data_IF_153376453814
#
_entry.id   IF_153376453814
#
_cell.length_a   1.000
_cell.length_b   1.000
_cell.length_c   1.000
_cell.angle_alpha   90.00
_cell.angle_beta   90.00
_cell.angle_gamma   90.00
#
_symmetry.space_group_name_H-M   'P 1'
#
loop_
_entity.id
_entity.type
_entity.pdbx_description
1 polymer ?
#
# COMPACT_ATOMS: atom_id res chain seq x y z
N UNK A 1 22.85 -7.28 -12.68
CA UNK A 1 22.39 -7.05 -13.93
C UNK A 1 21.42 -5.92 -13.49
N UNK A 2 20.83 -4.88 -14.50
CA UNK A 2 20.18 -4.05 -13.91
C UNK A 2 18.49 -4.41 -13.85
N UNK A 3 17.92 -3.82 -12.98
CA UNK A 3 16.59 -4.53 -12.96
C UNK A 3 15.91 -4.03 -13.78
N UNK A 4 14.92 -4.63 -14.12
CA UNK A 4 13.67 -4.12 -15.26
C UNK A 4 12.48 -3.38 -14.90
N UNK A 5 12.00 -3.67 -13.47
CA UNK A 5 11.14 -3.23 -12.74
C UNK A 5 11.12 -3.22 -11.11
N UNK A 6 10.70 -1.97 -10.60
CA UNK A 6 10.54 -1.91 -9.17
C UNK A 6 9.21 -2.10 -8.69
N UNK A 7 9.36 -3.05 -7.78
CA UNK A 7 7.63 -3.00 -6.95
C UNK A 7 7.58 -2.85 -5.57
N UNK A 8 7.38 -1.91 -5.19
CA UNK A 8 6.92 -1.43 -3.47
C UNK A 8 5.80 -2.39 -2.94
N UNK A 9 5.79 -3.11 -1.98
CA UNK A 9 4.82 -3.16 -1.12
C UNK A 9 4.68 -2.76 0.55
N UNK A 10 3.39 -2.48 0.59
CA UNK A 10 3.49 -1.40 2.22
C UNK A 10 1.84 -2.49 2.56
N UNK A 11 1.92 -2.53 3.93
CA UNK A 11 0.86 -3.52 4.43
C UNK A 11 0.20 -1.89 5.26
N UNK A 12 -1.15 -2.29 5.69
CA UNK A 12 -1.98 -1.69 6.21
C UNK A 12 -1.83 -1.87 8.03
N UNK A 13 -3.22 -1.19 8.19
CA UNK A 13 -3.25 -1.20 9.82
C UNK A 13 -2.79 -2.55 10.28
N UNK A 14 -2.56 -2.39 12.00
CA UNK A 14 -2.40 -3.58 12.68
C UNK A 14 -1.17 -3.04 12.77
N UNK A 15 -0.56 -4.42 14.11
CA UNK A 15 0.34 -4.59 14.54
C UNK A 15 0.85 -5.87 13.16
N UNK A 16 2.20 -5.71 12.80
CA UNK A 16 3.01 -6.77 11.40
C UNK A 16 4.40 -6.84 12.03
N UNK A 17 4.69 -8.27 11.08
CA UNK A 17 6.38 -8.59 11.66
C UNK A 17 6.69 -7.79 10.32
N UNK A 18 7.98 -7.94 9.98
CA UNK A 18 8.92 -7.07 9.47
C UNK A 18 9.57 -7.65 7.88
N UNK A 19 8.52 -9.02 7.84
CA UNK A 19 8.35 -10.24 7.24
C UNK A 19 7.45 -10.41 6.41
N UNK A 20 6.62 -8.97 6.70
CA UNK A 20 4.95 -9.17 6.11
C UNK A 20 4.79 -9.76 4.47
N UNK A 21 5.37 -8.81 3.59
CA UNK A 21 5.85 -9.36 2.42
C UNK A 21 5.95 -10.19 1.70
N UNK A 22 6.95 -11.14 2.55
CA UNK A 22 7.33 -12.68 2.05
C UNK A 22 6.77 -13.76 1.40
N UNK A 23 5.78 -13.78 1.92
CA UNK A 23 4.54 -14.96 1.18
C UNK A 23 4.14 -14.32 -0.01
N UNK A 24 3.70 -13.33 -0.51
CA UNK A 24 3.21 -12.59 -1.50
C UNK A 24 4.31 -12.61 -2.67
N UNK A 25 5.66 -12.12 -2.30
CA UNK A 25 6.85 -11.84 -2.71
C UNK A 25 6.74 -13.28 -3.09
N UNK A 26 7.20 -14.30 -2.51
CA UNK A 26 7.79 -16.03 -3.07
C UNK A 26 6.76 -16.37 -3.95
N UNK A 27 5.20 -16.23 -3.40
CA UNK A 27 4.05 -16.75 -4.26
C UNK A 27 3.99 -15.74 -5.95
N UNK A 28 4.56 -14.55 -6.02
CA UNK A 28 4.17 -13.92 -7.16
C UNK A 28 5.77 -14.17 -7.96
N UNK A 29 6.74 -14.25 -7.33
CA UNK A 29 7.85 -14.93 -8.00
C UNK A 29 7.69 -16.34 -8.79
N UNK A 30 7.40 -17.09 -8.10
CA UNK A 30 7.00 -18.58 -8.60
C UNK A 30 6.37 -18.77 -9.86
N UNK A 31 4.48 -18.16 -9.42
CA UNK A 31 4.06 -17.48 -10.25
C UNK A 31 4.93 -16.82 -11.74
N UNK A 32 5.98 -15.79 -12.23
CA UNK A 32 6.39 -15.25 -12.69
C UNK A 32 7.26 -16.38 -13.23
N UNK A 33 8.19 -17.53 -12.33
CA UNK A 33 9.11 -18.20 -13.01
C UNK A 33 7.72 -19.37 -14.08
N UNK A 34 6.57 -19.49 -13.82
CA UNK A 34 5.73 -20.10 -14.13
C UNK A 34 5.48 -19.59 -15.81
N UNK A 35 5.40 -17.99 -15.14
CA UNK A 35 5.43 -17.22 -17.16
C UNK A 35 6.76 -17.15 -18.04
N UNK A 36 7.47 -18.46 -17.55
CA UNK A 36 9.14 -18.15 -18.51
C UNK A 36 9.77 -16.87 -18.03
N UNK A 37 9.48 -16.09 -17.13
CA UNK A 37 9.99 -14.96 -16.43
C UNK A 37 11.10 -15.01 -15.63
N UNK A 38 12.17 -14.01 -15.65
CA UNK A 38 13.03 -14.34 -14.44
C UNK A 38 12.22 -13.16 -13.03
N UNK A 39 12.08 -13.88 -12.12
CA UNK A 39 12.02 -13.23 -11.11
C UNK A 39 13.31 -12.15 -10.34
N UNK A 40 14.76 -12.09 -10.94
CA UNK A 40 15.80 -11.55 -10.56
C UNK A 40 15.54 -9.93 -11.41
N UNK A 41 14.98 -9.97 -12.33
CA UNK A 41 14.96 -8.39 -13.00
C UNK A 41 14.04 -7.97 -12.39
N UNK A 42 13.35 -8.39 -11.34
CA UNK A 42 12.23 -7.17 -9.89
C UNK A 42 13.08 -7.13 -8.94
N UNK A 43 13.19 -5.80 -8.51
CA UNK A 43 13.62 -5.02 -7.38
C UNK A 43 12.32 -5.31 -6.63
N UNK A 44 12.56 -5.95 -5.14
CA UNK A 44 11.18 -5.92 -4.23
C UNK A 44 11.61 -4.96 -3.38
N UNK A 45 10.55 -4.18 -2.89
CA UNK A 45 10.78 -3.43 -1.55
C UNK A 45 9.55 -2.84 -0.85
N UNK A 46 9.62 -3.90 0.41
CA UNK A 46 8.74 -3.61 1.41
C UNK A 46 8.93 -2.78 2.27
N UNK A 47 7.60 -1.76 2.82
CA UNK A 47 7.85 -0.87 3.64
C UNK A 47 6.84 -1.36 4.83
N UNK A 48 7.96 -1.47 5.76
CA UNK A 48 7.17 -1.68 7.25
C UNK A 48 7.32 -0.34 8.37
N UNK A 49 6.07 -0.07 8.12
CA UNK A 49 5.74 1.20 9.28
C UNK A 49 5.12 1.07 10.18
N UNK A 50 4.39 0.30 10.76
CA UNK A 50 3.59 -0.04 12.15
C UNK A 50 4.66 0.23 13.48
N UNK A 51 5.85 0.11 13.43
CA UNK A 51 6.83 0.44 14.58
C UNK A 51 6.73 1.62 14.98
N UNK A 52 6.39 2.52 14.27
CA UNK A 52 5.74 4.10 14.34
C UNK A 52 5.07 4.68 15.48
N UNK A 53 3.71 3.48 15.80
CA UNK A 53 2.69 3.68 16.43
C UNK A 53 2.77 2.68 17.69
N UNK A 54 3.06 1.17 17.45
CA UNK A 54 3.16 0.17 18.22
C UNK A 54 3.41 0.39 19.65
N UNK A 55 4.85 0.66 19.72
CA UNK A 55 5.31 1.06 21.31
C UNK A 55 3.73 1.65 21.84
N UNK A 56 3.75 2.76 21.59
CA UNK A 56 2.68 3.48 22.00
C UNK A 56 1.58 3.13 22.42
N UNK A 57 1.05 1.85 21.58
CA UNK A 57 -0.48 1.58 21.89
C UNK A 57 -0.15 0.39 22.57
N UNK A 58 1.25 0.18 22.53
CA UNK A 58 1.00 -1.67 23.72
C UNK A 58 1.52 -1.00 25.14
N UNK A 59 1.95 -0.10 25.18
CA UNK A 59 2.44 1.17 26.32
C UNK A 59 0.73 1.15 27.07
N UNK A 60 0.39 1.94 26.18
CA UNK A 60 -1.23 2.50 26.71
C UNK A 60 -1.68 1.24 27.13
N UNK A 61 -2.47 0.30 26.10
CA UNK A 61 -2.72 -1.06 26.22
C UNK A 61 -2.63 -2.41 28.27
N UNK A 62 -1.12 -1.81 27.91
CA UNK A 62 -0.34 -2.60 29.34
C UNK A 62 -0.33 -1.56 30.63
N UNK A 63 -0.64 -0.39 30.16
CA UNK A 63 -1.18 0.67 31.81
C UNK A 63 -2.30 0.67 31.87
N UNK A 64 -3.61 0.06 30.90
CA UNK A 64 -4.59 0.65 31.29
C UNK A 64 -5.18 -0.83 31.73
N UNK A 65 -4.39 -2.55 31.74
CA UNK A 65 -5.36 -3.42 31.84
C UNK A 65 -4.15 -3.47 33.46
N UNK A 66 -3.18 -2.94 33.62
CA UNK A 66 -2.25 -2.88 35.03
C UNK A 66 -3.21 -2.45 36.14
N UNK A 67 -3.90 -0.79 35.61
CA UNK A 67 -4.41 0.30 36.67
C UNK A 67 -6.17 0.15 36.52
N UNK A 68 -6.26 -0.49 35.66
CA UNK A 68 -7.64 0.27 35.38
C UNK A 68 -8.75 -1.18 35.03
N UNK A 69 -8.14 -2.48 35.46
CA UNK A 69 -8.25 -3.73 34.87
C UNK A 69 -9.38 -3.91 33.90
N UNK A 70 -9.56 -3.50 32.65
CA UNK A 70 -10.15 -3.93 31.26
C UNK A 70 -10.10 -5.31 31.04
N UNK A 71 -11.36 -5.46 30.68
CA UNK A 71 -11.22 -6.72 29.76
C UNK A 71 -11.43 -6.44 28.50
N UNK A 72 -11.75 -7.89 27.83
CA UNK A 72 -11.65 -8.03 26.75
C UNK A 72 -9.79 -7.60 25.94
N UNK A 73 -8.98 -7.81 26.46
CA UNK A 73 -7.84 -7.20 26.07
C UNK A 73 -7.56 -7.42 24.27
N UNK A 74 -7.74 -8.54 23.89
CA UNK A 74 -7.48 -9.43 22.30
C UNK A 74 -8.22 -7.89 21.76
N UNK A 75 -9.62 -7.60 21.66
CA UNK A 75 -10.52 -7.04 20.87
C UNK A 75 -9.78 -5.70 20.96
N UNK A 76 -9.51 -4.76 22.38
CA UNK A 76 -9.11 -3.99 22.29
C UNK A 76 -7.92 -3.78 22.04
N UNK A 77 -6.65 -4.49 21.55
CA UNK A 77 -5.56 -4.72 20.98
C UNK A 77 -5.94 -3.92 19.54
N UNK A 78 -6.73 -4.96 18.91
CA UNK A 78 -7.20 -4.86 17.81
C UNK A 78 -7.91 -3.46 17.01
N UNK A 79 -8.65 -3.19 18.14
CA UNK A 79 -9.39 -1.74 18.08
C UNK A 79 -8.49 -0.70 18.37
N UNK A 80 -7.48 -0.75 18.91
CA UNK A 80 -6.22 0.22 19.24
C UNK A 80 -5.43 0.36 17.90
N UNK A 81 -4.94 -0.73 17.64
CA UNK A 81 -4.30 -0.93 16.86
C UNK A 81 -4.94 -0.66 15.23
N UNK A 82 -5.69 -1.26 15.19
CA UNK A 82 -6.32 -0.70 13.92
C UNK A 82 -6.94 0.78 13.86
N UNK A 83 -7.80 1.31 14.44
CA UNK A 83 -8.99 2.25 14.72
C UNK A 83 -7.77 3.79 15.22
N UNK A 84 -6.60 3.34 16.12
CA UNK A 84 -5.47 4.14 16.86
C UNK A 84 -4.70 4.46 14.97
N UNK A 85 -4.06 3.53 14.14
CA UNK A 85 -3.37 3.51 13.20
C UNK A 85 -3.89 4.94 12.15
N UNK A 86 -5.08 4.79 12.05
CA UNK A 86 -6.38 5.29 10.66
C UNK A 86 -6.74 6.54 11.66
N UNK A 87 -6.63 6.79 12.83
CA UNK A 87 -7.16 8.15 13.46
C UNK A 87 -5.73 8.87 13.54
N UNK A 88 -4.82 8.37 13.81
CA UNK A 88 -2.86 9.13 14.25
C UNK A 88 -2.38 9.20 12.66
N UNK A 89 -2.80 8.87 11.91
CA UNK A 89 -2.29 9.05 10.40
C UNK A 89 -3.08 10.05 9.66
N UNK A 90 -2.87 11.19 10.25
CA UNK A 90 -4.11 12.41 9.79
C UNK A 90 -3.21 13.58 9.83
N UNK A 91 -3.03 14.53 8.44
CA UNK A 91 -1.98 15.82 8.75
C UNK A 91 -3.02 16.66 9.24
N UNK A 92 -2.47 16.96 10.52
CA UNK A 92 -2.63 17.89 11.46
C UNK A 92 -1.92 19.32 11.05
N UNK A 93 -2.55 20.29 11.29
CA UNK A 93 -2.47 21.75 11.22
C UNK A 93 -1.19 22.51 12.43
N UNK A 94 -0.66 21.57 12.94
CA UNK A 94 -0.10 22.02 14.22
C UNK A 94 1.83 21.51 14.14
N UNK A 95 2.28 22.41 14.58
CA UNK A 95 3.94 22.95 14.05
C UNK A 95 4.59 21.58 14.26
N UNK A 96 3.82 20.26 14.84
CA UNK A 96 4.62 18.78 15.56
C UNK A 96 3.31 17.93 15.39
N UNK A 97 2.87 17.81 14.17
CA UNK A 97 2.50 16.60 13.68
C UNK A 97 3.55 15.60 13.21
N UNK A 98 4.11 14.70 14.17
CA UNK A 98 5.16 13.56 14.24
C UNK A 98 4.80 12.49 13.35
N UNK A 99 3.14 11.68 13.39
CA UNK A 99 2.93 10.34 13.28
C UNK A 99 2.98 10.42 11.47
N UNK A 100 2.01 11.57 11.14
CA UNK A 100 1.83 11.29 9.58
C UNK A 100 3.72 11.62 8.95
N UNK A 101 4.32 12.30 9.49
CA UNK A 101 5.13 13.05 8.95
C UNK A 101 6.43 12.24 9.34
N UNK A 102 6.56 11.21 10.42
CA UNK A 102 7.63 9.99 10.76
C UNK A 102 7.17 9.08 9.62
N UNK A 103 5.72 8.69 9.42
CA UNK A 103 5.45 7.23 8.39
C UNK A 103 5.90 7.97 6.32
N UNK A 104 5.68 8.99 6.27
CA UNK A 104 5.91 9.77 5.25
C UNK A 104 7.68 10.40 5.16
N UNK A 105 8.63 9.77 6.38
CA UNK A 105 10.00 9.83 6.62
C UNK A 105 10.64 8.70 6.03
N UNK A 106 9.75 7.79 7.01
CA UNK A 106 9.96 5.94 6.51
C UNK A 106 9.93 5.86 4.95
N UNK A 107 8.52 6.18 4.77
CA UNK A 107 8.12 5.89 2.86
C UNK A 107 9.14 6.25 2.13
N UNK A 108 9.23 7.86 2.69
CA UNK A 108 10.37 8.63 1.85
C UNK A 108 11.93 7.39 1.62
N UNK A 109 12.53 7.11 2.81
CA UNK A 109 13.80 6.40 3.04
C UNK A 109 14.08 5.17 2.03
N UNK A 110 12.82 4.43 2.31
CA UNK A 110 12.81 3.10 1.45
C UNK A 110 12.70 3.08 0.18
N UNK A 111 11.95 4.20 -0.60
CA UNK A 111 12.22 4.27 -1.92
C UNK A 111 13.10 5.28 -2.31
N UNK A 112 14.01 6.51 -1.74
CA UNK A 112 15.40 6.51 -1.67
C UNK A 112 16.73 5.09 -1.32
N UNK A 113 16.39 4.64 -0.36
CA UNK A 113 17.09 3.33 -0.34
C UNK A 113 16.84 1.88 -1.86
N UNK A 114 15.84 2.23 -2.34
CA UNK A 114 15.41 1.37 -3.33
C UNK A 114 15.98 1.86 -4.55
N UNK A 115 15.89 3.24 -4.58
CA UNK A 115 16.57 3.49 -6.20
C UNK A 115 18.08 3.69 -6.08
N UNK A 116 18.86 3.98 -4.52
CA UNK A 116 20.12 4.37 -4.74
C UNK A 116 20.76 2.98 -4.63
N UNK A 117 20.35 1.96 -4.28
CA UNK A 117 20.93 0.78 -3.16
C UNK A 117 20.39 -0.55 -4.36
N UNK A 118 19.47 -0.74 -4.64
CA UNK A 118 18.69 -1.46 -5.64
C UNK A 118 18.84 -1.61 -7.04
N UNK A 119 18.38 -0.10 -7.06
CA UNK A 119 18.43 0.03 -8.58
C UNK A 119 19.91 1.08 -9.14
N UNK A 120 20.71 1.33 -8.47
CA UNK A 120 21.99 1.72 -8.66
C UNK A 120 22.10 3.31 -9.22
N UNK A 121 20.75 3.50 -8.96
CA UNK A 121 20.66 5.45 -9.46
C UNK A 121 19.88 5.22 -11.01
N UNK A 122 19.45 3.68 -11.13
CA UNK A 122 18.63 4.14 -12.37
C UNK A 122 17.76 3.81 -12.38
N UNK A 123 16.22 4.80 -12.74
CA UNK A 123 14.84 4.50 -13.13
C UNK A 123 14.59 3.48 -13.81
N UNK A 124 13.71 3.06 -13.64
CA UNK A 124 12.73 2.04 -13.97
C UNK A 124 11.46 2.08 -13.81
N UNK A 125 10.12 1.67 -14.76
CA UNK A 125 8.84 1.41 -13.91
C UNK A 125 8.68 0.97 -12.92
N UNK A 126 7.68 1.68 -11.79
CA UNK A 126 7.40 1.32 -10.82
C UNK A 126 6.21 0.72 -10.21
N UNK A 127 6.00 -0.12 -9.72
CA UNK A 127 4.82 -0.57 -9.29
C UNK A 127 4.57 -1.05 -7.75
N UNK A 128 2.89 -0.39 -7.42
CA UNK A 128 3.12 -0.58 -5.85
C UNK A 128 1.82 -1.42 -5.76
N UNK A 129 2.39 -2.09 -4.54
CA UNK A 129 1.36 -3.12 -4.31
C UNK A 129 0.95 -2.86 -2.42
N UNK A 130 -0.40 -2.05 -2.51
CA UNK A 130 -1.07 -1.17 -1.02
C UNK A 130 -2.18 -2.33 -0.58
N UNK A 131 -1.71 -2.56 0.35
CA UNK A 131 -3.15 -3.34 1.39
C UNK A 131 -3.12 -1.98 2.86
N UNK A 132 -4.96 -2.18 2.30
CA UNK A 132 -5.57 -1.46 3.26
C UNK A 132 -5.12 -0.04 3.50
N UNK A 133 -4.88 0.39 4.57
CA UNK A 133 -4.40 1.72 5.17
C UNK A 133 -3.00 2.25 4.40
N UNK A 134 -2.56 1.27 4.23
CA UNK A 134 -1.11 1.33 2.98
C UNK A 134 -1.42 2.03 1.96
N UNK A 135 -2.70 1.48 1.03
CA UNK A 135 -3.12 1.98 0.15
C UNK A 135 -3.52 3.70 0.30
N UNK A 136 -4.24 4.17 1.45
CA UNK A 136 -4.24 5.90 1.99
C UNK A 136 -2.97 6.37 2.24
N UNK A 137 -1.99 5.66 3.02
CA UNK A 137 -0.69 6.36 3.35
C UNK A 137 0.20 6.70 1.53
N UNK A 138 0.30 5.55 1.21
CA UNK A 138 0.92 5.60 -0.54
C UNK A 138 0.19 7.05 -1.50
N UNK A 139 -1.29 6.88 -1.74
CA UNK A 139 -1.49 7.61 -2.39
C UNK A 139 -1.18 9.15 -1.73
N UNK A 140 -1.26 9.54 -0.57
CA UNK A 140 -1.04 10.68 -0.05
C UNK A 140 0.29 11.01 0.12
N UNK A 141 1.36 10.28 0.14
CA UNK A 141 2.43 10.46 0.21
C UNK A 141 2.81 10.64 -1.64
N UNK A 142 2.76 10.03 -2.31
CA UNK A 142 2.78 10.67 -3.85
C UNK A 142 1.67 12.27 -4.11
N UNK A 143 1.01 11.93 -3.67
CA UNK A 143 -0.16 13.46 -3.59
C UNK A 143 0.83 14.79 -2.88
N UNK A 144 1.69 14.18 -1.99
CA UNK A 144 2.34 15.43 -1.57
C UNK A 144 3.41 15.50 -2.51
N UNK A 145 4.33 14.51 -2.98
CA UNK A 145 5.49 14.49 -3.81
C UNK A 145 5.18 15.03 -5.36
N UNK A 146 3.53 14.55 -6.00
CA UNK A 146 3.07 15.41 -7.20
C UNK A 146 3.11 16.89 -6.58
N UNK A 147 2.78 17.59 -5.58
CA UNK A 147 2.48 18.90 -5.03
C UNK A 147 3.20 19.65 -4.73
N UNK A 148 4.74 19.03 -4.29
CA UNK A 148 5.44 19.62 -3.77
C UNK A 148 6.61 20.16 -4.27
N UNK A 149 6.83 19.22 -5.16
CA UNK A 149 7.72 18.80 -6.28
C UNK A 149 9.33 19.23 -5.96
N UNK A 150 9.63 18.75 -5.37
CA UNK A 150 11.42 18.36 -4.42
C UNK A 150 12.25 18.81 -4.95
N UNK A 151 13.07 19.67 -5.43
CA UNK A 151 14.16 19.77 -6.56
C UNK A 151 15.15 18.66 -5.65
N UNK A 152 15.31 18.38 -5.01
CA UNK A 152 16.42 17.51 -4.60
C UNK A 152 16.16 15.84 -4.65
N UNK A 153 14.81 15.54 -4.80
CA UNK A 153 14.64 14.55 -4.79
C UNK A 153 14.74 14.13 -6.83
N UNK A 154 14.98 12.69 -7.28
CA UNK A 154 14.82 12.13 -8.26
C UNK A 154 13.70 12.00 -9.10
N UNK A 155 13.49 11.83 -10.11
CA UNK A 155 12.32 11.80 -11.06
C UNK A 155 11.70 10.06 -10.58
N UNK A 156 12.47 9.67 -10.13
CA UNK A 156 11.65 7.92 -9.67
C UNK A 156 11.13 8.26 -8.05
N UNK A 157 11.90 9.09 -7.02
CA UNK A 157 11.19 9.65 -5.85
C UNK A 157 10.36 9.88 -5.64
N UNK A 158 9.97 10.81 -7.10
CA UNK A 158 8.69 11.76 -7.21
C UNK A 158 7.36 10.89 -7.84
N UNK A 159 8.09 9.67 -8.23
CA UNK A 159 6.78 9.06 -8.75
C UNK A 159 6.26 9.04 -10.29
N UNK A 160 7.31 9.85 -10.83
CA UNK A 160 7.47 10.48 -12.39
C UNK A 160 7.41 8.68 -13.54
N UNK A 161 7.67 7.70 -12.69
CA UNK A 161 7.80 6.53 -13.41
C UNK A 161 6.86 5.29 -12.81
N UNK A 162 5.90 5.88 -12.22
CA UNK A 162 4.31 5.38 -11.56
C UNK A 162 3.93 4.70 -12.72
N UNK A 163 4.12 3.42 -13.00
CA UNK A 163 3.15 2.36 -14.29
C UNK A 163 2.21 1.19 -13.66
N UNK A 164 2.23 0.95 -12.21
CA UNK A 164 1.02 0.53 -11.51
C UNK A 164 0.92 0.90 -10.22
N UNK A 165 -0.52 0.87 -10.03
CA UNK A 165 -1.17 1.09 -8.42
C UNK A 165 -2.16 -0.01 -8.45
N UNK A 166 -1.72 -1.11 -7.74
CA UNK A 166 -2.17 -2.45 -7.11
C UNK A 166 -2.67 -2.05 -5.52
N UNK A 167 -4.22 -1.76 -5.41
CA UNK A 167 -4.60 -1.92 -3.81
C UNK A 167 -5.36 -3.09 -3.72
N UNK A 168 -5.40 -3.26 -2.61
CA UNK A 168 -5.97 -4.15 -2.11
C UNK A 168 -7.11 -4.44 -0.43
N UNK A 169 -8.08 -4.44 -0.53
CA UNK A 169 -8.63 -4.39 1.05
C UNK A 169 -8.36 -3.16 1.22
N UNK A 170 -8.16 -1.81 0.07
CA UNK A 170 -7.98 -0.52 0.30
C UNK A 170 -9.66 0.44 1.19
N UNK A 171 -8.95 1.17 2.02
CA UNK A 171 -10.02 1.93 2.81
C UNK A 171 -9.47 3.25 2.35
N UNK A 172 -9.27 3.81 1.22
CA UNK A 172 -9.11 5.29 1.09
C UNK A 172 -10.60 5.72 0.78
N UNK A 173 -11.75 5.27 0.31
CA UNK A 173 -13.20 5.82 0.94
C UNK A 173 -13.10 6.52 2.05
N UNK A 174 -13.12 5.76 3.12
CA UNK A 174 -13.10 6.31 4.38
C UNK A 174 -12.49 7.58 5.03
N UNK A 175 -11.44 7.89 4.45
CA UNK A 175 -10.65 8.90 4.75
C UNK A 175 -11.03 10.17 3.75
N UNK A 176 -11.90 10.25 1.92
CA UNK A 176 -12.16 10.59 1.46
C UNK A 176 -13.59 11.88 1.79
N UNK A 177 -14.33 11.13 2.48
CA UNK A 177 -15.25 11.70 3.65
C UNK A 177 -15.15 12.51 4.33
N UNK A 178 -14.05 13.71 4.46
CA UNK A 178 -13.65 14.01 5.42
C UNK A 178 -13.27 15.50 4.75
N UNK A 179 -13.61 15.01 3.01
CA UNK A 179 -12.84 16.67 1.64
C UNK A 179 -14.37 16.55 0.74
N UNK A 180 -14.47 17.63 0.71
CA UNK A 180 -15.18 18.10 -0.13
C UNK A 180 -15.14 18.07 -1.76
N UNK A 181 -13.66 18.24 -1.70
CA UNK A 181 -12.89 18.02 -3.12
C UNK A 181 -11.95 17.17 -3.25
N UNK A 182 -12.36 16.22 -3.49
CA UNK A 182 -11.53 15.21 -3.35
C UNK A 182 -11.33 14.50 -4.99
N UNK A 183 -9.66 14.76 -5.46
CA UNK A 183 -8.59 14.24 -6.48
C UNK A 183 -7.79 13.35 -6.38
N UNK A 184 -8.01 12.17 -7.16
CA UNK A 184 -6.62 11.00 -7.08
C UNK A 184 -5.51 11.74 -7.90
N UNK A 185 -4.21 10.93 -7.12
CA UNK A 185 -3.16 11.12 -7.76
C UNK A 185 -2.85 11.17 -9.61
N UNK A 186 -2.09 11.75 -9.70
CA UNK A 186 -1.90 11.89 -11.20
C UNK A 186 -0.88 10.47 -11.65
N UNK A 187 -1.94 9.63 -12.39
CA UNK A 187 -1.38 8.34 -12.34
C UNK A 187 -1.59 8.60 -14.31
N UNK A 188 -0.98 7.82 -15.39
CA UNK A 188 0.52 6.86 -14.86
C UNK A 188 1.58 8.16 -14.68
N UNK A 189 2.58 7.90 -14.66
CA UNK A 189 3.68 8.85 -14.28
C UNK A 189 4.45 9.62 -15.28
N UNK A 190 4.67 10.65 -15.39
CA UNK A 190 4.68 11.56 -16.49
C UNK A 190 6.09 10.89 -17.39
N UNK A 191 7.24 10.53 -16.65
CA UNK A 191 8.50 10.15 -17.25
C UNK A 191 8.23 8.91 -17.80
N UNK A 192 7.07 7.72 -18.13
CA UNK A 192 7.36 6.60 -18.41
C UNK A 192 7.27 6.78 -20.21
N UNK A 193 7.46 5.80 -21.01
CA UNK A 193 7.92 5.99 -21.97
C UNK A 193 5.72 5.39 -22.59
N UNK A 194 5.71 5.61 -24.12
CA UNK A 194 4.41 5.65 -24.27
C UNK A 194 4.34 4.00 -24.12
N UNK A 195 5.37 3.30 -24.60
CA UNK A 195 4.97 1.97 -24.42
C UNK A 195 4.74 1.41 -23.20
N UNK A 196 5.41 1.79 -22.34
CA UNK A 196 5.01 1.40 -20.74
C UNK A 196 3.88 2.16 -19.79
N UNK A 197 3.44 3.30 -20.93
CA UNK A 197 2.31 3.96 -20.59
C UNK A 197 1.13 3.19 -21.03
N UNK A 198 1.11 2.76 -22.08
CA UNK A 198 -0.01 1.83 -22.31
C UNK A 198 -0.52 0.63 -21.69
N UNK A 199 0.74 0.32 -20.89
CA UNK A 199 0.49 -0.82 -19.91
C UNK A 199 0.41 -1.15 -18.51
N UNK A 200 0.24 0.67 -18.31
CA UNK A 200 -0.06 1.19 -16.70
C UNK A 200 -1.52 1.05 -16.43
N UNK A 201 -1.38 1.04 -15.43
CA UNK A 201 -3.13 0.70 -14.77
C UNK A 201 -2.85 0.70 -13.01
N UNK A 202 -4.25 1.06 -12.73
CA UNK A 202 -4.39 0.87 -11.12
C UNK A 202 -5.59 0.28 -11.22
N UNK A 203 -5.87 -1.10 -10.39
CA UNK A 203 -6.41 -1.93 -10.31
C UNK A 203 -6.26 -2.03 -9.26
N UNK A 204 -7.69 -1.94 -8.33
CA UNK A 204 -8.08 -2.22 -7.03
C UNK A 204 -8.83 -3.81 -6.76
N UNK A 205 -8.53 -4.58 -5.49
CA UNK A 205 -9.44 -5.99 -5.85
C UNK A 205 -10.07 -5.27 -4.25
N UNK A 206 -11.18 -5.84 -4.24
CA UNK A 206 -11.72 -5.56 -2.91
C UNK A 206 -12.53 -7.55 -2.65
N UNK A 207 -13.21 -7.40 -1.56
CA UNK A 207 -13.80 -8.46 -1.01
C UNK A 207 -15.16 -8.13 -0.58
N UNK A 208 -15.71 -8.75 -1.42
CA UNK A 208 -17.30 -7.72 -1.17
C UNK A 208 -17.98 -7.97 0.44
N UNK A 209 -17.51 -9.19 1.27
CA UNK A 209 -17.56 -9.19 2.46
C UNK A 209 -16.37 -8.35 3.60
N UNK A 210 -15.53 -8.09 3.33
CA UNK A 210 -14.44 -7.25 3.61
C UNK A 210 -15.19 -5.83 4.06
N UNK A 211 -15.63 -5.48 5.01
CA UNK A 211 -16.19 -3.91 5.69
C UNK A 211 -14.87 -3.15 5.48
N UNK A 212 -13.75 -3.38 5.42
CA UNK A 212 -12.93 -2.49 5.66
C UNK A 212 -12.16 -2.25 4.00
N UNK A 213 -12.53 -2.82 2.99
CA UNK A 213 -12.01 -3.06 1.85
C UNK A 213 -12.89 -2.08 1.06
N UNK A 214 -12.79 -1.23 0.23
CA UNK A 214 -13.82 -0.89 -0.69
C UNK A 214 -13.74 -0.59 -2.23
N UNK A 215 -14.46 -0.81 -3.40
CA UNK A 215 -13.78 -0.20 -4.78
C UNK A 215 -13.89 1.74 -4.78
N UNK A 216 -13.02 1.86 -5.44
CA UNK A 216 -12.52 2.66 -5.74
C UNK A 216 -13.38 3.60 -7.03
N UNK A 217 -13.29 2.82 -7.75
CA UNK A 217 -14.32 4.14 -8.70
C UNK A 217 -15.75 4.61 -8.39
N UNK A 218 -16.30 4.29 -7.50
CA UNK A 218 -17.50 4.90 -6.53
C UNK A 218 -17.11 6.19 -6.06
N UNK A 219 -16.16 6.47 -5.59
CA UNK A 219 -15.65 7.68 -4.84
C UNK A 219 -16.05 8.78 -5.72
N UNK A 220 -15.49 9.25 -7.00
CA UNK A 220 -16.72 10.39 -7.88
C UNK A 220 -15.65 9.79 -9.27
N UNK A 221 -16.27 10.66 -10.32
CA UNK A 221 -16.03 10.69 -11.74
C UNK A 221 -14.62 10.75 -12.00
N UNK A 222 -13.77 11.72 -11.05
CA UNK A 222 -12.41 11.83 -10.81
C UNK A 222 -11.02 10.19 -10.59
N UNK A 223 -11.68 9.47 -9.80
CA UNK A 223 -11.77 8.23 -9.37
C UNK A 223 -12.07 6.96 -10.72
N UNK A 224 -13.28 6.97 -10.98
CA UNK A 224 -13.86 6.22 -11.77
C UNK A 224 -12.55 6.52 -13.44
N UNK A 225 -12.84 7.65 -13.24
CA UNK A 225 -11.88 8.10 -14.64
C UNK A 225 -10.03 7.03 -14.82
N UNK A 226 -9.73 7.38 -13.32
CA UNK A 226 -7.92 7.18 -13.37
C UNK A 226 -8.24 5.72 -12.46
N UNK A 227 -8.77 4.94 -12.08
CA UNK A 227 -8.85 3.60 -11.70
C UNK A 227 -9.38 2.49 -12.86
N UNK A 228 -8.39 1.79 -13.72
CA UNK A 228 -9.17 1.20 -14.58
C UNK A 228 -10.05 0.54 -14.13
N UNK A 229 -9.67 -0.67 -13.11
CA UNK A 229 -10.81 -1.54 -12.43
C UNK A 229 -10.71 -1.47 -10.95
N UNK A 230 -12.33 -2.14 -10.50
CA UNK A 230 -12.67 -2.39 -9.41
C UNK A 230 -12.62 -3.90 -9.69
N UNK A 231 -12.01 -4.60 -8.94
CA UNK A 231 -11.72 -6.48 -8.95
C UNK A 231 -12.50 -7.34 -7.97
N UNK A 232 -14.05 -7.18 -7.79
CA UNK A 232 -13.83 -8.30 -7.02
C UNK A 232 -13.32 -9.67 -6.70
N UNK A 233 -12.67 -10.11 -5.59
CA UNK A 233 -12.51 -11.39 -4.98
C UNK A 233 -13.32 -12.07 -3.86
N UNK A 234 -12.98 -13.33 -3.58
CA UNK A 234 -13.14 -13.88 -2.42
C UNK A 234 -11.61 -14.09 -1.54
N UNK A 235 -11.07 -12.93 -0.87
CA UNK A 235 -9.93 -12.89 0.10
C UNK A 235 -9.50 -13.60 1.19
N UNK A 236 -11.03 -14.94 1.55
CA UNK A 236 -10.85 -15.65 2.69
C UNK A 236 -11.42 -16.58 2.56
N UNK A 237 -11.66 -17.26 3.74
CA UNK A 237 -12.26 -18.72 3.66
C UNK A 237 -13.90 -18.93 3.76
N UNK A 238 -14.66 -19.65 3.42
CA UNK A 238 -15.96 -19.12 3.92
C UNK A 238 -16.27 -19.53 5.46
N UNK A 239 -15.59 -19.20 6.44
CA UNK A 239 -15.44 -19.86 7.78
C UNK A 239 -14.97 -17.77 8.23
N UNK A 240 -14.56 -17.18 7.61
CA UNK A 240 -13.78 -16.15 7.69
C UNK A 240 -14.35 -14.64 7.36
N UNK A 241 -15.32 -14.62 6.71
CA UNK A 241 -15.82 -13.66 5.56
C UNK A 241 -16.79 -12.53 6.25
N UNK A 242 -17.27 -12.76 7.44
CA UNK A 242 -17.52 -11.20 8.40
C UNK A 242 -16.53 -10.90 9.13
N UNK A 243 -15.69 -11.28 9.98
CA UNK A 243 -14.85 -10.66 11.12
C UNK A 243 -13.44 -10.15 9.81
N UNK A 244 -12.70 -9.19 11.23
CA UNK A 244 -11.34 -8.59 10.28
C UNK A 244 -10.23 -9.66 9.91
N UNK A 245 -10.21 -11.11 10.55
CA UNK A 245 -9.92 -11.61 9.72
C UNK A 245 -9.84 -11.69 7.98
N UNK A 246 -10.85 -11.97 7.54
CA UNK A 246 -11.02 -11.65 6.00
C UNK A 246 -10.17 -10.59 5.24
N UNK A 247 -10.32 -9.34 5.83
CA UNK A 247 -9.14 -8.19 5.89
C UNK A 247 -7.74 -8.61 5.78
N UNK A 248 -7.38 -9.67 6.35
CA UNK A 248 -5.86 -10.33 5.95
C UNK A 248 -5.58 -11.22 4.90
N UNK A 249 -6.61 -11.55 4.51
CA UNK A 249 -6.67 -12.56 3.62
C UNK A 249 -6.02 -12.43 2.24
N UNK A 250 -6.08 -11.52 2.10
CA UNK A 250 -5.40 -10.67 0.79
C UNK A 250 -4.16 -11.52 -0.03
N UNK A 251 -3.22 -11.89 0.88
CA UNK A 251 -1.88 -11.77 1.19
C UNK A 251 -1.61 -13.10 0.58
N UNK A 252 -2.07 -13.89 0.20
CA UNK A 252 -1.54 -15.41 -0.69
C UNK A 252 -2.45 -15.62 -0.92
N UNK A 253 -3.78 -15.04 -1.50
CA UNK A 253 -4.99 -15.37 -2.18
C UNK A 253 -4.65 -14.80 -4.21
N UNK A 254 -5.24 -16.10 -4.58
CA UNK A 254 -4.80 -16.73 -5.79
C UNK A 254 -5.80 -15.63 -6.75
N UNK A 255 -6.71 -14.92 -6.25
CA UNK A 255 -7.67 -14.30 -6.97
C UNK A 255 -7.01 -12.84 -6.81
N UNK A 256 -5.59 -12.74 -6.27
CA UNK A 256 -5.32 -11.16 -6.15
C UNK A 256 -3.96 -11.63 -7.19
N UNK A 257 -2.99 -12.93 -6.37
CA UNK A 257 -1.33 -12.90 -6.65
C UNK A 257 -1.15 -13.21 -8.03
N UNK A 258 -2.33 -14.29 -8.58
CA UNK A 258 -2.41 -14.25 -9.89
C UNK A 258 -2.29 -13.46 -10.95
N UNK A 259 -3.28 -12.44 -10.51
CA UNK A 259 -3.60 -11.59 -11.87
C UNK A 259 -2.28 -10.93 -11.39
N UNK A 260 -1.91 -10.13 -10.46
CA UNK A 260 -0.67 -9.31 -10.26
C UNK A 260 0.51 -9.81 -10.62
N UNK A 261 1.27 -11.44 -10.89
CA UNK A 261 1.31 -11.60 -11.22
C UNK A 261 1.98 -11.53 -12.78
N UNK A 262 0.77 -11.81 -13.52
CA UNK A 262 0.70 -11.75 -14.85
C UNK A 262 0.43 -10.28 -15.35
N UNK A 263 0.14 -9.30 -14.56
CA UNK A 263 0.37 -7.69 -14.22
C UNK A 263 2.17 -7.42 -14.91
N UNK A 264 2.84 -7.96 -13.74
CA UNK A 264 4.24 -7.68 -13.34
C UNK A 264 4.96 -8.66 -14.43
N UNK A 265 4.49 -9.12 -14.69
CA UNK A 265 5.04 -10.07 -16.25
C UNK A 265 5.15 -9.51 -17.38
N UNK A 266 4.06 -8.48 -17.67
CA UNK A 266 4.18 -7.34 -18.68
C UNK A 266 5.25 -6.56 -19.27
N UNK A 267 6.40 -6.51 -17.91
CA UNK A 267 7.21 -5.40 -17.62
C UNK A 267 8.57 -5.96 -17.79
N UNK A 268 8.81 -7.47 -17.57
CA UNK A 268 9.64 -8.63 -17.99
C UNK A 268 10.01 -9.21 -19.65
#
# INVERSE_FOLDING_TARGET
>A
MSKKIAVIVIHGMGSQNTDFAEPMITEINDRILGLSKNPNDIAWKPIYWSDVLEERQIAYLRDAQRNHNIDFIGLRRFVITALGDATAYQKVMSDKNTTYEEIHERVGEKIKNLYENDLNNQACPLIILAHSLGGHIMSNYIWDMQKTQPSNLSSFEKFEHLSGMITFGCNIPLFTLAYEDIKPIKFPGSALSNDIKSKAKWLNFYDPDDILGYPLKAINDAYNAVVNEDIAINAGSIFTSWNPVAHSGYWTDNGLTKPVAKYISEFL
#
